data_IF_009711709192
#
_entry.id   IF_009711709192
#
_cell.length_a   1.000
_cell.length_b   1.000
_cell.length_c   1.000
_cell.angle_alpha   90.00
_cell.angle_beta   90.00
_cell.angle_gamma   90.00
#
_symmetry.space_group_name_H-M   'P 1'
#
loop_
_entity.id
_entity.type
_entity.pdbx_description
1 polymer ?
#
# COMPACT_ATOMS: atom_id res chain seq x y z
N UNK A 1 -7.64 -12.97 10.62
CA UNK A 1 -8.10 -13.79 10.06
C UNK A 1 -6.25 -13.76 8.47
N UNK A 2 -6.43 -14.95 7.86
CA UNK A 2 -4.84 -15.34 7.13
C UNK A 2 -4.62 -13.87 6.70
N UNK A 3 -5.73 -13.21 5.73
CA UNK A 3 -5.19 -11.84 4.97
C UNK A 3 -4.62 -10.76 6.21
N UNK A 4 -4.95 -10.91 7.05
CA UNK A 4 -4.28 -9.52 7.75
C UNK A 4 -2.36 -9.99 8.16
N UNK A 5 -2.42 -11.20 8.56
CA UNK A 5 -1.18 -11.94 8.59
C UNK A 5 -0.23 -11.42 7.31
N UNK A 6 -1.03 -11.85 6.26
CA UNK A 6 -0.06 -11.74 4.70
C UNK A 6 0.48 -10.34 4.45
N UNK A 7 -0.72 -9.24 4.77
CA UNK A 7 -0.80 -8.13 5.03
C UNK A 7 0.72 -7.47 5.65
N UNK A 8 0.63 -7.43 7.07
CA UNK A 8 1.42 -7.79 8.01
C UNK A 8 3.11 -8.05 7.75
N UNK A 9 3.19 -9.33 7.24
CA UNK A 9 4.13 -9.67 6.60
C UNK A 9 5.01 -8.75 5.72
N UNK A 10 4.33 -8.59 4.72
CA UNK A 10 5.05 -7.89 3.40
C UNK A 10 4.97 -6.48 4.45
N UNK A 11 4.45 -5.62 4.58
CA UNK A 11 4.43 -4.43 5.36
C UNK A 11 6.36 -4.84 5.90
N UNK A 12 6.30 -5.65 7.16
CA UNK A 12 7.33 -5.58 8.21
C UNK A 12 8.53 -6.12 6.96
N UNK A 13 8.42 -6.94 6.09
CA UNK A 13 9.53 -6.83 5.07
C UNK A 13 9.72 -5.81 4.26
N UNK A 14 9.07 -4.72 3.98
CA UNK A 14 9.16 -4.18 2.92
C UNK A 14 10.48 -3.36 2.52
N UNK A 15 10.84 -2.30 3.93
CA UNK A 15 12.51 -2.46 4.10
C UNK A 15 13.16 -3.29 3.47
N UNK A 16 13.50 -4.07 3.94
CA UNK A 16 14.49 -5.36 3.91
C UNK A 16 14.36 -5.64 2.21
N UNK A 17 12.85 -5.86 0.93
CA UNK A 17 12.70 -6.16 0.02
C UNK A 17 13.49 -4.67 -0.99
N UNK A 18 13.31 -3.87 -0.53
CA UNK A 18 13.77 -2.36 -1.02
C UNK A 18 15.62 -2.27 -0.78
N UNK A 19 16.02 -2.83 0.15
CA UNK A 19 17.19 -3.00 0.14
C UNK A 19 18.27 -3.71 -0.43
N UNK A 20 17.48 -5.28 -1.00
CA UNK A 20 17.49 -6.10 -1.76
C UNK A 20 18.07 -5.80 -3.05
N UNK A 21 16.72 -4.78 -3.31
CA UNK A 21 16.32 -4.37 -4.81
C UNK A 21 17.35 -3.32 -5.55
N UNK A 22 17.84 -2.32 -4.35
CA UNK A 22 18.88 -1.30 -4.47
C UNK A 22 19.89 -1.98 -4.60
N UNK A 23 20.45 -2.94 -3.56
CA UNK A 23 21.80 -3.73 -3.84
C UNK A 23 21.78 -4.49 -5.15
N UNK A 24 20.46 -5.26 -6.00
CA UNK A 24 20.89 -5.68 -6.85
C UNK A 24 20.87 -4.78 -8.19
N UNK A 25 20.57 -3.70 -7.80
CA UNK A 25 20.77 -2.71 -9.44
C UNK A 25 22.27 -1.88 -9.35
N UNK A 26 22.49 -1.58 -8.15
CA UNK A 26 23.85 -1.56 -8.06
C UNK A 26 25.36 -2.19 -8.23
N UNK A 27 24.61 -3.51 -8.56
CA UNK A 27 26.14 -4.61 -7.93
C UNK A 27 25.57 -5.12 -9.53
N UNK A 28 24.66 -5.41 -10.54
CA UNK A 28 24.18 -5.91 -11.14
C UNK A 28 23.41 -5.20 -12.65
N UNK A 29 24.49 -4.54 -13.55
CA UNK A 29 24.09 -4.17 -14.83
C UNK A 29 23.27 -4.71 -15.34
N UNK A 30 23.40 -5.88 -15.63
CA UNK A 30 22.07 -7.00 -16.67
C UNK A 30 20.56 -6.64 -15.55
N UNK A 31 20.97 -6.68 -14.59
CA UNK A 31 19.33 -6.91 -13.89
C UNK A 31 18.95 -5.42 -13.61
N UNK A 32 20.24 -4.10 -13.39
CA UNK A 32 19.34 -2.70 -13.93
C UNK A 32 18.49 -2.72 -15.24
N UNK A 33 19.02 -3.24 -16.58
CA UNK A 33 19.10 -3.18 -17.71
C UNK A 33 17.77 -4.02 -17.83
N UNK A 34 17.26 -5.38 -16.91
CA UNK A 34 16.09 -5.75 -17.17
C UNK A 34 14.80 -4.98 -16.68
N UNK A 35 15.50 -4.37 -15.09
CA UNK A 35 14.67 -3.31 -14.60
C UNK A 35 13.90 -2.41 -15.19
N UNK A 36 14.88 -1.70 -16.37
CA UNK A 36 14.01 -0.60 -17.16
C UNK A 36 13.27 -0.97 -18.26
N UNK A 37 14.29 -1.92 -18.95
CA UNK A 37 13.26 -2.75 -20.20
C UNK A 37 11.63 -2.80 -19.46
N UNK A 38 11.45 -3.67 -18.14
CA UNK A 38 10.26 -4.17 -18.11
C UNK A 38 9.72 -2.77 -17.44
N UNK A 39 10.19 -1.57 -16.96
CA UNK A 39 9.51 -0.50 -16.56
C UNK A 39 8.98 -0.25 -18.11
N UNK A 40 9.71 -0.17 -19.36
CA UNK A 40 9.39 0.72 -20.35
C UNK A 40 8.36 -0.09 -21.39
N UNK A 41 8.18 -1.71 -20.89
CA UNK A 41 7.36 -2.75 -21.60
C UNK A 41 6.40 -3.09 -20.89
N UNK A 42 5.99 -3.40 -19.87
CA UNK A 42 5.21 -3.92 -19.27
C UNK A 42 4.50 -3.63 -18.24
N UNK A 43 5.48 -1.87 -17.56
CA UNK A 43 5.04 -1.49 -16.24
C UNK A 43 4.31 0.07 -16.47
N UNK A 44 3.73 0.11 -17.78
CA UNK A 44 3.29 1.43 -17.98
C UNK A 44 4.00 2.66 -17.47
N UNK A 45 5.52 2.32 -17.49
CA UNK A 45 6.36 3.44 -17.48
C UNK A 45 6.58 3.49 -15.73
N UNK A 46 5.98 2.63 -15.07
CA UNK A 46 6.41 2.62 -13.48
C UNK A 46 7.57 1.52 -13.24
N UNK A 47 8.23 2.25 -12.30
CA UNK A 47 9.27 1.19 -11.74
C UNK A 47 8.85 0.67 -10.47
N UNK A 48 9.62 -1.06 -10.35
CA UNK A 48 9.06 -2.13 -9.49
C UNK A 48 8.90 -1.31 -8.42
N UNK A 49 9.49 -0.40 -7.79
CA UNK A 49 9.61 0.72 -6.19
C UNK A 49 8.39 1.01 -6.16
N UNK A 50 7.71 1.54 -7.15
CA UNK A 50 6.00 2.19 -7.34
C UNK A 50 4.91 1.18 -7.09
N UNK A 51 5.40 -0.23 -7.20
CA UNK A 51 4.34 -1.18 -7.21
C UNK A 51 4.53 -1.85 -5.69
N UNK A 52 5.65 -1.60 -5.21
CA UNK A 52 6.15 -2.65 -4.00
C UNK A 52 5.96 -1.90 -2.91
N UNK A 53 5.42 -0.14 -3.02
CA UNK A 53 4.97 0.29 -1.89
C UNK A 53 3.45 0.90 -1.89
N UNK A 54 2.93 0.30 -3.24
CA UNK A 54 1.46 0.40 -3.09
C UNK A 54 0.36 0.02 -1.90
N UNK A 55 0.83 -1.61 -1.76
CA UNK A 55 0.07 -2.39 0.02
C UNK A 55 0.42 -1.14 0.95
N UNK A 56 1.66 -0.84 1.30
CA UNK A 56 1.90 0.29 2.69
C UNK A 56 0.89 1.42 2.90
N UNK A 57 0.90 2.28 1.00
CA UNK A 57 -0.29 2.98 1.04
C UNK A 57 -0.90 3.15 0.75
N UNK A 58 -2.07 1.77 0.77
CA UNK A 58 -3.45 1.67 0.89
C UNK A 58 -4.23 1.58 1.89
N UNK A 59 -3.58 1.23 2.94
CA UNK A 59 -4.12 1.36 4.40
C UNK A 59 -4.50 3.24 4.53
N UNK A 60 -3.57 3.89 4.71
CA UNK A 60 -3.74 4.97 4.64
C UNK A 60 -4.56 5.83 3.88
N UNK A 61 -4.57 5.19 2.41
CA UNK A 61 -5.09 5.97 1.78
C UNK A 61 -7.26 5.52 1.51
N UNK A 62 -7.22 4.63 1.93
CA UNK A 62 -8.43 3.90 2.73
C UNK A 62 -9.04 5.06 3.54
N UNK A 63 -8.04 5.36 4.69
CA UNK A 63 -8.88 6.27 6.25
C UNK A 63 -9.02 7.68 5.25
N UNK A 64 -8.54 8.12 4.32
CA UNK A 64 -8.07 9.44 4.24
C UNK A 64 -9.92 9.18 2.83
N UNK A 65 -10.17 8.75 2.36
CA UNK A 65 -10.92 8.17 0.98
C UNK A 65 -12.28 8.23 1.90
N UNK A 66 -12.35 7.33 3.24
CA UNK A 66 -13.92 7.10 4.01
C UNK A 66 -13.80 7.97 4.38
N UNK A 67 -13.01 8.67 5.11
CA UNK A 67 -13.19 10.36 5.81
C UNK A 67 -13.59 11.59 4.72
N UNK A 68 -12.84 11.43 4.10
CA UNK A 68 -13.89 12.65 2.84
C UNK A 68 -15.69 12.25 2.62
N UNK A 69 -15.66 10.41 2.14
CA UNK A 69 -17.14 10.15 1.99
C UNK A 69 -17.85 10.59 3.36
N UNK A 70 -17.26 10.24 4.18
CA UNK A 70 -18.08 11.10 5.62
C UNK A 70 -18.67 12.19 5.54
N UNK A 71 -17.56 13.32 5.17
CA UNK A 71 -17.64 14.77 4.89
C UNK A 71 -19.01 15.13 4.17
N UNK A 72 -18.97 14.41 3.12
CA UNK A 72 -20.05 14.18 2.19
C UNK A 72 -21.12 13.71 2.12
N UNK A 73 -21.51 12.78 2.99
CA UNK A 73 -22.69 11.86 3.48
C UNK A 73 -22.96 12.68 5.07
N UNK A 74 -24.31 12.69 4.80
CA UNK A 74 -25.40 13.61 5.78
C UNK A 74 -25.75 12.72 6.48
N UNK A 75 -25.42 13.54 8.09
CA UNK A 75 -25.75 12.58 9.46
C UNK A 75 -27.26 11.66 8.95
N UNK A 76 -28.09 11.98 8.53
CA UNK A 76 -29.34 10.78 7.97
C UNK A 76 -29.59 10.30 7.42
N UNK A 77 -28.73 9.95 6.56
CA UNK A 77 -28.00 8.76 5.54
C UNK A 77 -27.64 7.24 6.06
N UNK A 78 -28.44 6.83 5.92
CA UNK A 78 -28.50 5.55 6.55
C UNK A 78 -26.90 4.60 6.35
N UNK A 79 -26.28 5.45 5.57
CA UNK A 79 -24.50 4.53 4.77
C UNK A 79 -23.78 5.39 6.15
N UNK A 80 -24.46 6.47 6.66
CA UNK A 80 -23.21 7.40 7.92
C UNK A 80 -22.67 6.91 8.77
N UNK A 81 -23.68 5.79 9.65
CA UNK A 81 -22.81 5.45 10.46
C UNK A 81 -21.97 4.05 10.39
N UNK A 82 -22.11 3.69 9.13
CA UNK A 82 -21.49 2.48 8.19
C UNK A 82 -20.06 2.89 7.52
N UNK A 83 -20.15 3.81 7.24
CA UNK A 83 -18.49 4.52 7.03
C UNK A 83 -18.21 5.12 8.03
N UNK A 84 -18.16 5.89 8.88
CA UNK A 84 -17.73 6.15 10.50
C UNK A 84 -16.95 4.36 10.68
N UNK A 85 -18.03 3.35 11.09
CA UNK A 85 -17.35 2.28 11.43
C UNK A 85 -16.54 1.74 10.58
N UNK A 86 -16.50 1.69 9.44
CA UNK A 86 -15.13 1.18 8.20
C UNK A 86 -14.33 2.30 8.31
N UNK A 87 -14.60 3.32 8.53
CA UNK A 87 -13.01 4.54 8.98
C UNK A 87 -12.34 4.44 10.28
N UNK A 88 -13.09 3.67 11.55
CA UNK A 88 -12.89 3.31 12.54
C UNK A 88 -11.87 1.77 12.52
N UNK A 89 -12.93 0.52 11.91
CA UNK A 89 -11.91 -0.14 11.50
C UNK A 89 -10.47 -0.26 10.60
N UNK A 90 -10.51 0.73 9.55
CA UNK A 90 -9.02 1.12 8.96
C UNK A 90 -8.16 1.36 9.85
N UNK A 91 -8.25 2.47 10.63
CA UNK A 91 -7.59 2.97 11.76
C UNK A 91 -7.06 1.68 12.55
N UNK A 92 -7.90 1.72 12.69
CA UNK A 92 -7.07 0.00 13.67
C UNK A 92 -6.29 -0.93 13.17
N UNK A 93 -6.67 -1.08 11.97
CA UNK A 93 -6.00 -2.13 11.03
C UNK A 93 -4.59 -1.35 10.94
N UNK A 94 -4.61 0.22 10.47
CA UNK A 94 -3.10 1.12 10.15
C UNK A 94 -2.39 0.93 11.67
N UNK A 95 -3.16 0.79 12.98
CA UNK A 95 -2.37 1.03 14.26
C UNK A 95 -1.53 -0.52 14.59
N UNK A 96 -2.56 -1.81 14.23
CA UNK A 96 -2.15 -3.48 13.95
C UNK A 96 -0.64 -3.55 13.17
N UNK A 97 -0.70 -2.30 12.30
CA UNK A 97 0.55 -2.98 11.04
C UNK A 97 1.58 -1.92 11.58
N UNK A 98 1.34 -1.10 12.69
CA UNK A 98 2.24 0.55 12.77
C UNK A 98 3.10 -0.56 13.90
N UNK A 99 2.44 -1.40 14.56
CA UNK A 99 3.23 -2.29 15.56
C UNK A 99 4.13 -3.67 15.38
#
# INVERSE_FOLDING_TARGET
TDYLRCYTTYVNNYNNAISILTELEENSSDFEAKLKHLTDTGMKGKSLYTYLIMPIQRVPRYILLLNELIKHTRSSHPDYEHLKDAAAAMERLADYIDE
#
